data_IF_268738350692
#
_entry.id   IF_268738350692
#
_cell.length_a   1.000
_cell.length_b   1.000
_cell.length_c   1.000
_cell.angle_alpha   90.00
_cell.angle_beta   90.00
_cell.angle_gamma   90.00
#
_symmetry.space_group_name_H-M   'P 1'
#
loop_
_entity.id
_entity.type
_entity.pdbx_description
1 polymer ?
#
# COMPACT_ATOMS: atom_id res chain seq x y z
N UNK A 1 31.06 -0.54 -19.27
CA UNK A 1 31.52 0.92 -19.21
C UNK A 1 31.02 0.87 -21.04
N UNK A 2 31.41 0.34 -22.11
CA UNK A 2 31.15 0.63 -23.49
C UNK A 2 29.71 0.65 -23.46
N UNK A 3 29.03 -0.51 -23.03
CA UNK A 3 27.63 -0.46 -23.07
C UNK A 3 27.05 0.87 -22.44
N UNK A 4 27.12 1.29 -21.36
CA UNK A 4 26.70 2.37 -20.92
C UNK A 4 27.24 3.79 -21.22
N UNK A 5 28.27 3.80 -22.23
CA UNK A 5 28.40 5.08 -22.70
C UNK A 5 27.77 5.03 -24.03
N UNK A 6 27.31 3.83 -24.89
CA UNK A 6 26.34 4.21 -26.08
C UNK A 6 25.20 3.86 -25.89
N UNK A 7 24.59 3.83 -24.10
CA UNK A 7 23.40 3.84 -24.14
C UNK A 7 23.23 5.15 -23.20
N UNK A 8 24.04 5.78 -22.60
CA UNK A 8 23.86 7.24 -22.82
C UNK A 8 23.48 8.17 -24.31
N UNK A 9 24.70 7.49 -25.07
CA UNK A 9 24.63 8.61 -26.04
C UNK A 9 23.27 8.41 -26.69
N UNK A 10 22.91 6.92 -26.77
CA UNK A 10 21.49 6.96 -27.30
C UNK A 10 20.21 7.55 -26.73
N UNK A 11 20.27 7.82 -25.69
CA UNK A 11 19.61 8.53 -24.61
C UNK A 11 19.48 9.85 -25.07
N UNK A 12 20.99 10.62 -24.93
CA UNK A 12 20.80 12.15 -25.27
C UNK A 12 20.51 12.00 -26.91
N UNK A 13 21.30 11.14 -27.64
CA UNK A 13 20.00 11.65 -29.08
C UNK A 13 18.48 11.49 -29.47
N UNK A 14 18.46 10.60 -29.12
CA UNK A 14 16.59 10.26 -28.76
C UNK A 14 16.02 11.83 -27.85
N UNK A 15 16.55 11.90 -26.98
CA UNK A 15 16.43 13.41 -26.48
C UNK A 15 16.38 14.80 -27.64
N UNK A 16 17.38 14.79 -28.15
CA UNK A 16 17.69 15.98 -29.00
C UNK A 16 16.81 15.41 -30.69
N UNK A 17 15.98 14.62 -30.63
CA UNK A 17 14.97 14.69 -31.88
C UNK A 17 13.76 15.12 -31.49
N UNK A 18 13.48 14.96 -29.80
CA UNK A 18 12.02 15.68 -29.40
C UNK A 18 12.12 17.51 -29.49
N UNK A 19 13.57 18.38 -29.60
CA UNK A 19 13.69 19.54 -29.64
C UNK A 19 13.49 19.85 -31.36
N UNK A 20 12.66 21.06 -31.11
CA UNK A 20 12.05 22.15 -32.63
C UNK A 20 13.48 22.71 -33.17
N UNK A 21 13.73 22.40 -34.06
CA UNK A 21 15.33 22.73 -34.81
C UNK A 21 14.61 23.70 -35.95
N UNK A 22 15.23 25.15 -36.20
CA UNK A 22 15.41 25.44 -37.00
C UNK A 22 17.19 25.84 -37.34
N UNK A 23 17.28 26.13 -38.62
CA UNK A 23 18.73 26.52 -39.18
C UNK A 23 19.36 27.24 -38.04
N UNK A 24 19.01 28.44 -37.21
CA UNK A 24 19.76 29.57 -36.86
C UNK A 24 18.89 29.10 -34.95
N UNK A 25 18.06 28.71 -34.51
CA UNK A 25 16.89 28.57 -33.43
C UNK A 25 16.80 26.69 -32.34
N UNK A 26 16.93 26.55 -31.68
CA UNK A 26 16.55 25.17 -31.03
C UNK A 26 15.88 25.67 -29.80
N UNK A 27 14.28 25.57 -29.74
CA UNK A 27 13.18 25.31 -28.90
C UNK A 27 13.46 24.19 -28.21
N UNK A 28 12.63 24.22 -26.91
CA UNK A 28 12.36 23.18 -26.00
C UNK A 28 11.46 23.98 -25.15
N UNK A 29 10.65 22.73 -24.80
CA UNK A 29 9.84 22.76 -23.40
C UNK A 29 10.03 21.34 -22.64
N UNK A 30 10.06 21.48 -21.47
CA UNK A 30 9.79 20.72 -20.71
C UNK A 30 9.80 20.63 -19.38
N UNK A 31 9.33 19.79 -18.25
CA UNK A 31 8.75 20.22 -16.71
C UNK A 31 10.33 19.90 -15.82
N UNK A 32 10.68 21.03 -14.85
CA UNK A 32 11.48 20.63 -13.87
C UNK A 32 10.98 20.83 -12.51
N UNK A 33 11.58 20.25 -11.57
CA UNK A 33 11.31 20.68 -10.12
C UNK A 33 11.64 22.40 -9.88
N UNK A 34 10.32 22.95 -9.07
CA UNK A 34 10.65 24.03 -8.54
C UNK A 34 12.05 23.96 -7.70
N UNK A 35 12.44 23.51 -6.69
CA UNK A 35 13.40 23.17 -5.47
C UNK A 35 15.13 23.23 -6.50
N UNK A 36 15.12 23.17 -7.97
CA UNK A 36 16.21 22.70 -8.90
C UNK A 36 16.68 23.85 -9.48
N UNK A 37 15.30 25.09 -9.20
CA UNK A 37 15.07 25.98 -10.30
C UNK A 37 16.89 26.85 -10.16
N UNK A 38 17.73 26.67 -8.84
CA UNK A 38 18.63 27.75 -9.06
C UNK A 38 20.20 26.85 -9.96
N UNK A 39 20.19 25.26 -9.02
CA UNK A 39 20.70 24.82 -9.93
C UNK A 39 20.61 24.45 -11.73
N UNK A 40 19.47 24.54 -11.95
CA UNK A 40 19.24 24.70 -13.06
C UNK A 40 19.44 26.01 -14.20
N UNK A 41 19.34 27.05 -13.68
CA UNK A 41 19.94 28.36 -13.81
C UNK A 41 21.36 28.27 -13.76
N UNK A 42 22.14 27.90 -12.47
CA UNK A 42 23.64 27.61 -13.07
C UNK A 42 24.06 27.07 -13.99
N UNK A 43 23.75 25.81 -14.15
CA UNK A 43 24.42 24.89 -15.46
C UNK A 43 24.13 25.60 -16.85
N UNK A 44 22.73 26.24 -16.94
CA UNK A 44 22.14 27.24 -18.12
C UNK A 44 23.45 27.83 -18.27
N UNK A 45 23.46 29.02 -17.09
CA UNK A 45 24.25 29.74 -17.54
C UNK A 45 26.13 29.44 -18.09
N UNK A 46 26.04 28.58 -16.87
CA UNK A 46 27.76 28.06 -17.30
C UNK A 46 28.01 27.41 -19.28
N UNK A 47 26.65 26.91 -19.39
CA UNK A 47 26.77 26.50 -20.60
C UNK A 47 26.21 27.54 -21.58
N UNK A 48 25.29 28.02 -21.67
CA UNK A 48 24.88 29.16 -22.49
C UNK A 48 25.67 30.42 -22.70
N UNK A 49 25.88 30.80 -21.69
CA UNK A 49 26.05 32.61 -21.23
C UNK A 49 25.28 33.29 -21.51
N UNK A 50 24.92 34.31 -22.25
CA UNK A 50 23.48 34.59 -22.51
C UNK A 50 22.73 34.78 -23.81
N UNK A 51 23.27 33.96 -24.53
CA UNK A 51 22.60 33.23 -25.89
C UNK A 51 21.21 32.55 -25.69
N UNK A 52 20.51 33.03 -24.47
CA UNK A 52 18.97 32.08 -24.48
C UNK A 52 17.51 33.62 -24.00
N UNK A 53 16.58 32.65 -24.85
CA UNK A 53 15.21 33.45 -24.13
C UNK A 53 14.25 32.22 -23.16
N UNK A 54 14.22 32.57 -22.02
CA UNK A 54 13.55 31.33 -21.36
C UNK A 54 11.89 32.03 -20.78
N UNK A 55 10.78 31.26 -20.61
CA UNK A 55 9.33 31.81 -20.09
C UNK A 55 9.13 30.80 -18.85
N UNK A 56 8.81 31.06 -18.24
CA UNK A 56 8.68 30.19 -17.01
C UNK A 56 7.17 30.62 -17.14
N UNK A 57 6.14 29.23 -16.47
CA UNK A 57 4.58 29.14 -16.22
C UNK A 57 4.48 28.20 -15.09
N UNK A 58 3.62 28.17 -14.40
CA UNK A 58 3.16 27.20 -13.50
C UNK A 58 2.65 26.11 -13.93
N UNK A 59 2.86 24.71 -13.56
CA UNK A 59 2.55 23.67 -14.57
C UNK A 59 1.00 23.47 -14.00
N UNK A 60 -0.21 24.03 -14.80
CA UNK A 60 -0.96 23.92 -14.89
C UNK A 60 -2.02 22.60 -15.50
N UNK A 61 -2.64 21.99 -14.44
CA UNK A 61 -3.51 20.49 -15.02
C UNK A 61 -2.72 19.47 -15.20
N UNK A 62 -3.82 18.40 -15.94
CA UNK A 62 -3.95 17.12 -15.42
C UNK A 62 -2.22 16.68 -16.50
N UNK A 63 -1.69 17.41 -17.52
CA UNK A 63 -0.68 16.84 -18.16
C UNK A 63 1.04 17.23 -17.21
N UNK A 64 0.85 17.96 -16.22
CA UNK A 64 1.99 18.25 -15.32
C UNK A 64 2.40 16.40 -14.51
N UNK A 65 3.55 16.28 -14.71
CA UNK A 65 4.32 15.46 -14.50
C UNK A 65 4.36 15.54 -13.12
N UNK A 66 3.95 14.31 -12.18
CA UNK A 66 4.16 14.16 -10.82
C UNK A 66 5.30 13.33 -10.12
N UNK A 67 5.64 14.13 -9.66
CA UNK A 67 7.48 13.71 -9.04
C UNK A 67 7.18 13.29 -7.27
N UNK A 68 7.24 12.32 -6.81
CA UNK A 68 7.18 11.77 -5.71
C UNK A 68 8.13 12.34 -5.08
N UNK A 69 8.47 12.87 -3.66
CA UNK A 69 9.28 13.14 -2.99
C UNK A 69 8.71 12.68 -1.14
N UNK A 70 9.21 11.45 -0.60
CA UNK A 70 9.17 10.95 0.24
C UNK A 70 10.13 10.64 1.09
N UNK A 71 10.05 10.51 2.46
CA UNK A 71 10.89 9.94 3.64
C UNK A 71 11.60 8.72 3.30
N UNK A 72 13.13 8.45 3.95
CA UNK A 72 13.53 7.24 3.35
C UNK A 72 12.66 5.79 3.61
N UNK A 73 11.71 5.97 4.62
CA UNK A 73 10.75 4.93 4.77
C UNK A 73 9.77 4.85 3.94
N UNK A 74 8.76 5.65 3.63
CA UNK A 74 7.58 5.66 2.98
C UNK A 74 8.09 5.64 1.16
N UNK A 75 9.53 6.09 0.63
CA UNK A 75 10.03 6.47 -0.44
C UNK A 75 10.28 4.43 -0.76
N UNK A 76 9.84 3.84 -0.12
CA UNK A 76 10.11 1.71 -0.14
C UNK A 76 8.84 1.49 -0.42
N UNK A 77 8.05 2.47 -0.38
CA UNK A 77 6.01 1.90 -0.51
C UNK A 77 5.88 2.06 -1.96
N UNK A 78 6.66 3.29 -2.83
CA UNK A 78 6.67 4.09 -3.86
C UNK A 78 6.36 3.26 -5.01
N UNK A 79 7.13 1.85 -4.89
CA UNK A 79 7.04 1.14 -6.30
C UNK A 79 5.18 0.34 -6.29
N UNK A 80 4.57 -0.05 -5.48
CA UNK A 80 3.69 0.11 -4.98
C UNK A 80 2.68 1.15 -5.71
N UNK A 81 2.93 1.88 -5.33
CA UNK A 81 2.05 3.06 -5.90
C UNK A 81 2.20 3.11 -7.44
N UNK A 82 3.05 3.49 -7.99
CA UNK A 82 3.17 3.15 -8.87
C UNK A 82 2.69 2.10 -9.89
N UNK A 83 2.87 0.77 -9.31
CA UNK A 83 2.32 -0.16 -10.33
C UNK A 83 0.44 -0.17 -9.92
N UNK A 84 -0.19 0.36 -9.26
CA UNK A 84 -1.37 0.81 -9.33
C UNK A 84 -1.96 1.93 -10.43
N UNK A 85 -1.52 3.44 -9.88
CA UNK A 85 -1.35 4.25 -10.80
C UNK A 85 -0.65 5.91 -9.91
N UNK A 86 0.11 6.16 -10.86
CA UNK A 86 0.43 7.59 -10.49
C UNK A 86 -0.40 8.30 -10.07
N UNK A 87 -0.20 9.51 -9.01
CA UNK A 87 -1.00 10.51 -8.11
C UNK A 87 -1.01 11.80 -9.60
N UNK A 88 -2.31 12.30 -9.59
CA UNK A 88 -2.35 13.49 -10.18
C UNK A 88 -1.32 14.70 -9.73
N UNK A 89 -1.26 15.37 -10.32
CA UNK A 89 -0.04 16.83 -9.78
C UNK A 89 -0.70 17.77 -8.76
N UNK A 90 -1.97 17.15 -8.29
CA UNK A 90 -2.84 18.10 -7.24
C UNK A 90 -3.32 17.26 -6.50
N UNK A 91 -3.34 15.78 -6.68
CA UNK A 91 -3.67 14.94 -5.65
C UNK A 91 -2.78 14.63 -4.56
N UNK A 92 -3.41 13.82 -3.29
CA UNK A 92 -2.39 13.43 -2.26
C UNK A 92 -1.76 12.30 -2.28
N UNK A 93 -0.57 12.13 -2.64
CA UNK A 93 0.38 11.14 -2.03
C UNK A 93 -0.56 9.79 -1.11
N UNK A 94 -1.01 9.08 -1.89
CA UNK A 94 -1.46 7.79 -1.07
C UNK A 94 -0.30 6.89 -0.45
N UNK A 95 1.06 6.68 -0.73
CA UNK A 95 2.26 6.43 -0.35
C UNK A 95 2.34 6.69 1.31
N UNK A 96 2.39 7.53 1.49
CA UNK A 96 2.35 7.57 3.29
C UNK A 96 1.48 7.32 4.55
N UNK A 97 -0.07 7.39 3.63
CA UNK A 97 -0.99 6.69 4.07
C UNK A 97 -1.20 5.27 4.17
N UNK A 98 -0.77 4.96 2.82
CA UNK A 98 -1.24 2.97 3.03
C UNK A 98 -0.03 2.63 3.52
N UNK A 99 1.47 3.23 3.21
CA UNK A 99 2.75 2.69 3.94
C UNK A 99 2.12 1.75 5.35
N UNK A 100 1.80 2.53 6.40
CA UNK A 100 1.67 1.69 7.45
C UNK A 100 0.75 0.45 8.04
N UNK A 101 -0.23 0.75 7.34
CA UNK A 101 -1.23 -0.30 7.08
C UNK A 101 -0.74 -1.10 5.89
N UNK A 102 -0.11 -1.15 5.27
CA UNK A 102 0.68 -2.20 4.38
C UNK A 102 1.76 -3.08 5.12
N UNK A 103 2.58 -2.24 5.76
CA UNK A 103 3.10 -3.40 7.31
C UNK A 103 2.88 -3.89 7.77
N UNK A 104 1.66 -3.28 8.55
CA UNK A 104 1.18 -4.24 9.14
C UNK A 104 0.38 -5.36 8.98
N UNK A 105 -0.50 -5.11 7.81
CA UNK A 105 -1.79 -6.35 7.04
C UNK A 105 -0.20 -7.47 6.85
N UNK A 106 0.47 -7.14 5.79
CA UNK A 106 1.60 -8.26 5.81
C UNK A 106 2.30 -8.91 6.72
N UNK A 107 2.81 -8.08 7.88
CA UNK A 107 3.14 -8.75 9.19
C UNK A 107 2.19 -9.72 9.57
N UNK A 108 0.92 -9.81 9.55
CA UNK A 108 -0.53 -10.28 10.00
C UNK A 108 -0.82 -11.53 9.10
N UNK A 109 -0.67 -11.22 8.00
CA UNK A 109 -0.36 -12.94 6.65
C UNK A 109 0.45 -13.72 6.63
N UNK A 110 2.28 -13.15 6.84
CA UNK A 110 3.09 -13.82 7.27
C UNK A 110 2.87 -14.45 8.60
N UNK A 111 2.89 -13.86 9.56
CA UNK A 111 3.15 -13.88 11.03
C UNK A 111 3.88 -15.51 11.90
N UNK A 112 4.84 -14.92 11.08
CA UNK A 112 6.28 -16.13 11.93
C UNK A 112 7.33 -15.39 11.89
N UNK A 113 7.67 -15.91 13.44
CA UNK A 113 9.04 -14.75 13.69
C UNK A 113 10.47 -15.73 12.90
N UNK A 114 10.56 -16.56 12.42
CA UNK A 114 11.93 -17.87 11.80
C UNK A 114 11.70 -17.00 10.01
N UNK A 115 10.60 -16.80 9.91
CA UNK A 115 10.47 -16.49 8.66
C UNK A 115 11.13 -14.60 8.40
N UNK A 116 10.44 -13.76 9.56
CA UNK A 116 10.75 -12.91 9.53
C UNK A 116 12.20 -12.23 9.14
N UNK A 117 12.69 -12.93 10.72
CA UNK A 117 14.32 -13.25 10.81
C UNK A 117 14.84 -13.51 9.36
N UNK A 118 14.84 -14.50 8.79
CA UNK A 118 14.94 -14.95 7.29
C UNK A 118 15.15 -14.13 6.44
N UNK A 119 13.89 -13.39 6.54
CA UNK A 119 13.75 -12.03 5.32
C UNK A 119 14.23 -10.78 5.71
N UNK A 120 14.60 -10.79 6.89
CA UNK A 120 15.68 -10.26 7.29
C UNK A 120 16.93 -10.05 7.23
N UNK A 121 17.41 -11.14 7.40
CA UNK A 121 18.84 -10.95 7.25
C UNK A 121 19.18 -11.29 5.62
N UNK A 122 18.55 -11.99 5.13
CA UNK A 122 18.16 -11.86 3.47
C UNK A 122 18.50 -10.30 2.83
N UNK A 123 17.35 -9.59 3.25
CA UNK A 123 17.17 -8.11 2.95
C UNK A 123 18.24 -7.48 3.37
N UNK A 124 18.55 -7.29 4.21
CA UNK A 124 20.17 -6.67 4.87
C UNK A 124 21.26 -7.04 4.23
N UNK A 125 21.50 -8.28 4.20
CA UNK A 125 22.49 -8.84 3.14
C UNK A 125 22.88 -8.31 2.13
N UNK A 126 21.68 -8.65 1.21
CA UNK A 126 21.13 -7.79 -0.22
C UNK A 126 21.32 -6.36 -0.25
N UNK A 127 21.24 -5.69 0.84
CA UNK A 127 21.30 -3.88 0.33
C UNK A 127 22.87 -3.64 1.04
N UNK A 128 23.55 -4.43 1.57
CA UNK A 128 24.93 -4.51 1.95
C UNK A 128 25.99 -4.98 0.51
N UNK A 129 25.94 -6.22 0.17
CA UNK A 129 26.69 -6.52 -0.73
C UNK A 129 25.91 -6.71 -2.47
N UNK A 130 24.86 -6.22 -2.41
CA UNK A 130 24.48 -6.33 -4.29
C UNK A 130 24.61 -4.60 -4.64
N UNK A 131 25.29 -4.43 -5.77
CA UNK A 131 25.10 -3.15 -6.12
C UNK A 131 23.51 -2.92 -6.90
N UNK A 132 22.89 -2.66 -5.77
CA UNK A 132 21.41 -2.71 -6.40
C UNK A 132 21.04 -1.10 -6.98
N UNK A 133 20.18 -0.91 -8.10
CA UNK A 133 19.46 0.46 -8.63
C UNK A 133 18.54 0.96 -7.78
N UNK A 134 18.63 1.95 -8.17
CA UNK A 134 17.62 2.44 -7.38
C UNK A 134 16.12 2.51 -6.80
N UNK A 135 15.68 1.69 -8.15
CA UNK A 135 14.16 1.04 -7.78
C UNK A 135 14.29 -0.39 -7.25
N UNK A 136 15.21 -0.90 -7.32
CA UNK A 136 15.62 -2.65 -6.98
C UNK A 136 15.63 -2.04 -5.07
N UNK A 137 16.55 -0.99 -5.02
CA UNK A 137 16.97 -0.66 -3.40
C UNK A 137 15.96 -0.37 -3.02
N UNK A 138 14.46 0.33 -3.30
CA UNK A 138 13.42 0.34 -3.09
C UNK A 138 12.50 -0.81 -2.40
N UNK A 139 12.71 -1.32 -3.22
CA UNK A 139 11.68 -2.57 -3.12
C UNK A 139 12.28 -4.08 -1.76
N UNK A 140 14.15 -3.66 -1.85
CA UNK A 140 14.66 -4.72 -0.77
C UNK A 140 14.39 -3.75 0.84
N UNK A 141 14.30 -2.70 0.43
CA UNK A 141 14.05 -1.63 1.35
C UNK A 141 13.06 -2.17 2.07
N UNK A 142 11.59 -2.22 1.74
CA UNK A 142 10.66 -2.54 1.80
C UNK A 142 10.12 -4.17 2.73
N UNK A 143 10.77 -4.77 1.81
CA UNK A 143 11.10 -6.52 2.27
C UNK A 143 11.68 -6.29 3.96
N UNK A 144 12.56 -4.94 4.28
CA UNK A 144 13.36 -5.09 5.38
C UNK A 144 12.47 -4.43 6.17
N UNK A 145 11.59 -3.26 5.97
CA UNK A 145 10.41 -3.24 6.87
C UNK A 145 9.09 -3.83 7.27
N UNK A 146 8.89 -5.08 6.01
CA UNK A 146 8.04 -5.75 6.17
C UNK A 146 8.09 -6.70 6.94
N UNK A 147 9.58 -7.35 6.57
CA UNK A 147 10.11 -8.55 7.87
C UNK A 147 10.00 -8.32 9.55
N UNK A 148 10.54 -6.79 9.99
CA UNK A 148 10.33 -6.25 10.97
C UNK A 148 9.22 -6.31 11.64
N UNK A 149 7.47 -6.43 10.80
CA UNK A 149 6.67 -6.32 11.19
C UNK A 149 6.34 -7.75 11.19
N UNK A 150 6.65 -8.95 10.65
CA UNK A 150 6.57 -10.36 10.26
C UNK A 150 6.72 -10.73 11.94
N UNK A 151 8.38 -10.15 12.52
CA UNK A 151 8.93 -10.97 13.63
C UNK A 151 8.19 -10.02 14.59
N UNK A 152 7.30 -9.18 14.42
CA UNK A 152 6.58 -8.71 15.99
C UNK A 152 5.28 -9.60 16.06
N UNK A 153 4.64 -9.48 14.85
CA UNK A 153 3.16 -10.61 14.46
C UNK A 153 3.87 -12.19 14.86
N UNK A 154 5.27 -12.59 14.42
CA UNK A 154 5.40 -13.91 14.68
C UNK A 154 5.43 -14.49 15.91
N UNK A 155 6.06 -13.24 17.02
CA UNK A 155 6.33 -13.05 18.65
C UNK A 155 4.83 -13.13 19.03
N UNK A 156 4.17 -12.09 18.41
CA UNK A 156 2.58 -12.28 19.73
C UNK A 156 1.84 -13.67 19.12
N UNK A 157 1.91 -14.19 18.08
CA UNK A 157 1.62 -15.93 17.64
C UNK A 157 2.00 -17.24 18.07
N UNK A 158 3.46 -16.71 18.63
CA UNK A 158 4.40 -17.45 19.40
C UNK A 158 4.73 -18.59 18.19
N UNK A 159 4.69 -17.90 16.57
CA UNK A 159 5.01 -19.05 15.79
C UNK A 159 6.65 -18.62 15.37
N UNK A 160 7.26 -19.89 15.38
CA UNK A 160 8.61 -19.65 15.15
C UNK A 160 9.05 -21.16 13.96
N UNK A 161 8.92 -20.67 12.92
CA UNK A 161 9.05 -22.07 11.91
C UNK A 161 7.90 -23.01 11.70
N UNK A 162 6.75 -22.06 11.39
CA UNK A 162 5.26 -22.91 11.61
C UNK A 162 5.70 -23.89 13.07
N UNK A 163 5.89 -23.33 14.20
CA UNK A 163 6.11 -24.14 15.62
C UNK A 163 7.16 -25.47 15.26
N UNK A 164 8.32 -25.02 14.98
CA UNK A 164 9.31 -26.06 15.31
C UNK A 164 10.13 -25.83 16.88
N UNK A 165 9.92 -24.22 17.23
CA UNK A 165 10.83 -23.90 18.45
C UNK A 165 9.28 -23.76 19.48
N UNK A 166 9.13 -24.13 20.14
CA UNK A 166 8.12 -24.22 21.19
C UNK A 166 8.19 -23.17 22.66
N UNK A 167 8.03 -21.28 21.80
CA UNK A 167 8.04 -20.56 23.02
C UNK A 167 6.82 -20.31 23.17
N UNK A 168 6.51 -19.52 24.40
CA UNK A 168 4.84 -19.55 24.74
C UNK A 168 4.55 -18.45 24.09
N UNK A 169 3.38 -18.31 23.34
CA UNK A 169 2.81 -16.73 22.39
C UNK A 169 2.52 -15.98 23.81
N UNK A 170 2.63 -14.71 23.32
CA UNK A 170 2.54 -13.65 23.88
C UNK A 170 0.88 -13.06 23.87
N UNK A 171 0.21 -13.48 22.93
CA UNK A 171 -0.93 -13.14 22.47
C UNK A 171 -1.79 -14.21 22.50
N UNK A 172 -1.85 -15.13 21.59
CA UNK A 172 -2.82 -15.90 21.02
C UNK A 172 -1.82 -16.89 20.05
N UNK A 173 -2.22 -18.39 20.18
CA UNK A 173 -2.00 -19.11 19.26
C UNK A 173 -3.23 -18.68 18.24
N UNK A 174 -2.78 -18.70 16.94
CA UNK A 174 -4.04 -18.44 15.64
C UNK A 174 -4.89 -19.78 15.40
N UNK A 175 -4.07 -21.05 16.00
CA UNK A 175 -4.67 -22.05 15.86
C UNK A 175 -6.09 -22.62 17.23
N UNK A 176 -6.17 -21.58 18.02
CA UNK A 176 -7.17 -22.19 19.19
C UNK A 176 -8.31 -20.89 18.61
N UNK A 177 -7.84 -20.22 18.61
CA UNK A 177 -9.13 -18.84 18.65
C UNK A 177 -9.27 -18.05 16.89
N UNK A 178 -9.55 -18.84 16.23
CA UNK A 178 -10.02 -18.51 14.85
C UNK A 178 -10.90 -17.82 14.59
N UNK A 179 -11.98 -17.61 15.60
CA UNK A 179 -12.91 -16.38 15.50
C UNK A 179 -12.63 -15.21 16.07
N UNK A 180 -11.39 -15.10 17.12
CA UNK A 180 -11.00 -14.02 17.32
C UNK A 180 -9.72 -13.15 16.41
N UNK A 181 -9.26 -14.08 15.78
CA UNK A 181 -8.70 -13.61 14.86
C UNK A 181 -8.85 -12.94 13.85
N UNK A 182 -10.34 -13.46 13.11
CA UNK A 182 -10.94 -13.33 11.75
C UNK A 182 -11.63 -11.56 12.82
N UNK A 183 -12.26 -11.60 13.50
CA UNK A 183 -12.37 -10.57 14.29
C UNK A 183 -11.71 -9.03 14.61
N UNK A 184 -10.59 -9.22 14.25
CA UNK A 184 -8.88 -8.68 14.72
C UNK A 184 -8.94 -8.14 12.88
N UNK A 185 -9.01 -9.33 12.34
CA UNK A 185 -8.50 -8.80 10.87
C UNK A 185 -9.81 -7.97 10.09
N UNK A 186 -11.28 -7.84 10.53
CA UNK A 186 -12.24 -7.33 10.11
C UNK A 186 -12.17 -5.99 11.19
N UNK A 187 -11.77 -5.73 12.77
CA UNK A 187 -11.50 -4.84 13.02
C UNK A 187 -10.56 -3.89 12.19
N UNK A 188 -9.24 -4.26 11.89
CA UNK A 188 -8.44 -3.50 11.30
C UNK A 188 -8.96 -3.16 10.19
N UNK A 189 -9.34 -3.51 9.15
CA UNK A 189 -10.02 -3.31 8.26
C UNK A 189 -10.94 -2.13 8.30
N UNK A 190 -11.78 -2.16 9.24
CA UNK A 190 -12.70 -1.31 9.23
C UNK A 190 -11.53 0.41 9.81
N UNK A 191 -10.68 -0.15 10.59
CA UNK A 191 -9.85 1.35 11.58
C UNK A 191 -9.71 1.73 9.47
N UNK A 192 -9.13 1.02 8.78
CA UNK A 192 -8.29 1.43 7.49
C UNK A 192 -9.40 1.88 6.79
N UNK A 193 -10.92 1.55 6.63
CA UNK A 193 -11.93 1.78 5.85
C UNK A 193 -12.04 3.08 6.17
N UNK A 194 -11.84 3.69 7.25
CA UNK A 194 -12.67 4.92 8.14
C UNK A 194 -11.61 5.69 7.80
N UNK A 195 -10.32 5.45 8.21
CA UNK A 195 -9.37 6.52 7.71
C UNK A 195 -9.47 6.33 6.39
N UNK A 196 -9.81 6.00 5.55
CA UNK A 196 -9.83 6.29 3.99
C UNK A 196 -11.13 7.10 4.14
N UNK A 197 -12.10 6.88 3.90
CA UNK A 197 -12.94 8.10 4.32
C UNK A 197 -12.83 9.33 5.24
N UNK A 198 -11.84 9.48 6.21
CA UNK A 198 -11.03 10.56 6.85
C UNK A 198 -10.18 11.22 5.75
N UNK A 199 -9.83 10.36 4.93
CA UNK A 199 -8.81 11.60 4.00
C UNK A 199 -9.34 12.02 3.00
N UNK A 200 -10.82 11.44 2.53
CA UNK A 200 -12.13 12.03 1.64
C UNK A 200 -12.41 12.90 2.02
N UNK A 201 -12.66 12.87 3.45
CA UNK A 201 -13.22 13.94 4.00
C UNK A 201 -12.22 15.56 3.96
N UNK A 202 -11.08 15.08 4.40
CA UNK A 202 -10.30 16.08 4.51
C UNK A 202 -9.39 16.87 3.18
N UNK A 203 -9.97 16.41 1.75
CA UNK A 203 -9.61 16.55 0.68
C UNK A 203 -11.11 17.48 0.13
N UNK A 204 -11.86 17.14 0.12
CA UNK A 204 -12.78 17.82 0.22
C UNK A 204 -13.15 19.02 1.38
N UNK A 205 -12.64 18.88 2.71
CA UNK A 205 -12.59 20.35 2.87
C UNK A 205 -11.69 21.03 2.54
N UNK A 206 -10.02 20.77 1.95
CA UNK A 206 -9.21 21.67 1.47
C UNK A 206 -9.54 22.05 0.33
N UNK A 207 -10.61 21.60 -0.47
CA UNK A 207 -11.17 21.99 -1.81
C UNK A 207 -11.95 23.62 -1.84
N UNK A 208 -12.26 23.08 -0.53
CA UNK A 208 -13.12 24.58 -0.04
C UNK A 208 -15.16 23.93 0.06
N UNK A 209 -14.90 22.80 -0.14
CA UNK A 209 -16.55 21.77 -0.02
C UNK A 209 -16.72 21.10 1.29
N UNK A 210 -16.88 21.78 2.66
CA UNK A 210 -17.09 21.62 3.33
C UNK A 210 -18.78 20.75 4.03
N UNK A 211 -19.43 21.14 3.33
CA UNK A 211 -21.10 20.94 3.53
C UNK A 211 -21.05 19.75 2.39
N UNK A 212 -20.07 19.39 1.38
CA UNK A 212 -20.14 17.64 0.55
C UNK A 212 -18.99 16.32 1.43
N UNK A 213 -17.92 16.94 2.47
CA UNK A 213 -17.34 16.20 3.27
C UNK A 213 -18.29 16.04 4.18
N UNK A 214 -18.71 16.62 4.93
CA UNK A 214 -20.32 16.09 5.74
C UNK A 214 -21.03 15.11 5.30
N UNK A 215 -21.27 15.30 3.73
CA UNK A 215 -22.63 14.22 3.63
C UNK A 215 -21.75 13.46 2.47
N UNK A 216 -21.09 12.99 1.99
CA UNK A 216 -20.16 12.01 1.39
C UNK A 216 -19.36 11.28 2.15
N UNK A 217 -18.76 12.20 3.07
CA UNK A 217 -18.00 11.04 4.24
C UNK A 217 -18.69 10.91 5.53
N UNK A 218 -18.87 12.06 6.10
CA UNK A 218 -19.59 11.95 7.64
C UNK A 218 -21.16 11.17 7.38
N UNK A 219 -21.53 11.34 6.73
CA UNK A 219 -23.00 10.26 6.63
C UNK A 219 -22.61 8.98 6.21
N UNK A 220 -21.66 8.84 6.03
CA UNK A 220 -20.86 6.85 5.50
C UNK A 220 -20.53 6.80 6.84
N UNK A 221 -19.65 7.39 7.31
CA UNK A 221 -19.17 7.41 9.01
C UNK A 221 -20.37 6.85 9.83
N UNK A 222 -21.58 7.57 9.96
CA UNK A 222 -22.95 7.07 10.55
C UNK A 222 -23.36 6.00 10.51
N UNK A 223 -23.56 6.01 9.00
CA UNK A 223 -24.56 4.65 8.21
C UNK A 223 -23.25 3.27 8.52
N UNK A 224 -22.21 3.05 8.46
CA UNK A 224 -21.16 1.73 8.75
C UNK A 224 -21.11 1.82 9.92
N UNK A 225 -21.02 3.24 10.81
CA UNK A 225 -20.75 2.43 12.46
C UNK A 225 -22.48 1.85 13.09
N UNK A 226 -23.31 2.31 12.86
CA UNK A 226 -24.08 1.89 12.74
C UNK A 226 -25.21 0.72 12.20
N UNK A 227 -24.28 0.17 11.34
CA UNK A 227 -24.65 -1.02 10.83
C UNK A 227 -23.80 -1.94 10.94
N UNK A 228 -22.35 -1.49 11.44
CA UNK A 228 -21.44 -2.99 12.33
C UNK A 228 -22.13 -2.71 14.06
N UNK A 229 -22.84 -2.23 14.56
CA UNK A 229 -23.32 -1.86 16.18
C UNK A 229 -24.51 -2.67 15.91
N UNK A 230 -25.49 -3.04 14.97
CA UNK A 230 -26.62 -3.95 14.62
C UNK A 230 -25.91 -4.98 14.47
N UNK A 231 -25.04 -5.01 13.47
CA UNK A 231 -24.45 -6.54 12.87
C UNK A 231 -23.79 -7.83 14.22
N UNK A 232 -22.75 -6.48 15.11
CA UNK A 232 -22.44 -7.56 16.01
C UNK A 232 -23.79 -7.47 17.40
N UNK A 233 -24.58 -6.97 17.17
CA UNK A 233 -25.77 -7.11 18.03
C UNK A 233 -26.36 -8.26 17.51
N UNK A 234 -26.63 -8.57 16.40
CA UNK A 234 -27.53 -9.67 15.72
C UNK A 234 -27.02 -10.83 15.49
N UNK A 235 -25.24 -10.53 15.72
CA UNK A 235 -24.43 -12.18 15.53
C UNK A 235 -24.06 -12.94 17.65
N UNK A 236 -25.01 -12.24 18.24
CA UNK A 236 -24.84 -13.11 19.85
C UNK A 236 -23.02 -12.44 20.56
N UNK A 237 -22.76 -11.47 19.70
CA UNK A 237 -21.49 -11.02 20.15
C UNK A 237 -21.88 -9.67 20.98
N UNK A 238 -23.38 -9.25 21.07
CA UNK A 238 -23.38 -7.84 21.96
C UNK A 238 -23.19 -8.05 23.53
N UNK A 239 -23.66 -9.31 23.72
CA UNK A 239 -23.56 -9.40 25.57
C UNK A 239 -21.88 -9.71 25.47
N UNK A 240 -21.24 -10.07 25.00
CA UNK A 240 -19.99 -10.16 25.29
C UNK A 240 -19.22 -8.31 25.36
N UNK A 241 -19.67 -7.12 24.73
CA UNK A 241 -19.57 -6.18 24.57
C UNK A 241 -20.13 -5.31 25.40
N UNK A 242 -21.01 -5.76 26.43
CA UNK A 242 -21.68 -5.24 27.40
C UNK A 242 -22.97 -3.63 26.29
N UNK A 243 -23.10 -3.93 25.44
CA UNK A 243 -23.82 -3.01 24.44
C UNK A 243 -25.27 -3.11 24.94
N UNK A 244 -25.49 -1.83 25.81
CA UNK A 244 -26.58 -1.73 26.46
C UNK A 244 -27.72 -1.32 24.95
N UNK A 245 -29.01 -2.06 25.09
CA UNK A 245 -30.18 -2.31 24.49
C UNK A 245 -30.41 -1.03 23.33
N UNK A 246 -30.12 0.24 24.61
CA UNK A 246 -30.37 1.71 24.03
C UNK A 246 -29.76 1.85 23.16
N UNK A 247 -28.39 1.50 23.38
CA UNK A 247 -27.42 2.49 21.83
C UNK A 247 -27.37 1.32 20.75
N UNK A 248 -27.84 0.21 20.96
CA UNK A 248 -28.24 -0.53 19.49
C UNK A 248 -29.43 0.04 18.91
N UNK A 249 -30.36 0.57 19.46
CA UNK A 249 -31.45 1.60 18.46
C UNK A 249 -31.40 2.66 18.41
N UNK A 250 -30.43 2.99 19.01
CA UNK A 250 -30.06 4.46 18.60
C UNK A 250 -28.59 4.52 17.89
N UNK A 251 -28.52 3.81 17.41
CA UNK A 251 -27.82 3.36 16.34
C UNK A 251 -28.20 3.26 14.41
N UNK A 252 -29.49 1.91 15.04
CA UNK A 252 -30.29 2.21 14.12
C UNK A 252 -30.63 3.01 13.76
N UNK A 253 -31.72 3.87 14.22
CA UNK A 253 -32.16 5.14 14.18
C UNK A 253 -31.24 6.18 12.98
N UNK A 254 -30.19 6.53 14.04
CA UNK A 254 -28.85 7.29 13.22
C UNK A 254 -28.56 6.60 11.76
N UNK A 255 -28.40 5.36 11.38
CA UNK A 255 -28.32 4.76 10.85
C UNK A 255 -29.05 4.76 9.51
N UNK A 256 -30.68 4.79 10.02
CA UNK A 256 -32.30 4.85 8.96
C UNK A 256 -32.06 6.33 8.46
N UNK A 257 -31.55 7.24 9.59
CA UNK A 257 -31.49 8.93 8.96
C UNK A 257 -30.50 8.82 8.25
N UNK A 258 -29.30 8.58 8.19
CA UNK A 258 -28.21 8.65 7.51
C UNK A 258 -28.52 8.14 6.22
N UNK A 259 -28.79 6.91 5.81
CA UNK A 259 -29.46 6.56 4.53
C UNK A 259 -30.23 7.04 3.79
N UNK A 260 -31.51 7.56 4.68
CA UNK A 260 -32.31 8.83 3.84
C UNK A 260 -31.59 10.23 3.65
N UNK A 261 -30.38 10.82 4.27
CA UNK A 261 -29.97 11.72 4.03
C UNK A 261 -29.06 11.49 2.79
N UNK A 262 -28.48 10.31 2.48
CA UNK A 262 -27.87 9.71 0.81
C UNK A 262 -28.87 9.73 0.54
N UNK A 263 -29.48 9.26 0.01
CA UNK A 263 -30.90 9.89 -0.91
C UNK A 263 -31.11 10.73 -0.90
N UNK A 264 -31.33 11.70 -0.45
CA UNK A 264 -31.99 12.86 -0.69
C UNK A 264 -30.28 14.05 -1.06
N UNK A 265 -29.76 13.97 -0.93
CA UNK A 265 -27.91 14.53 -1.16
C UNK A 265 -27.22 14.08 -1.88
N UNK A 266 -27.04 12.98 -2.21
CA UNK A 266 -25.75 12.45 -3.03
C UNK A 266 -26.21 12.65 -5.00
N UNK A 267 -27.44 12.79 -5.06
CA UNK A 267 -28.42 13.58 -6.13
C UNK A 267 -28.15 15.05 -6.74
N UNK A 268 -27.09 15.82 -5.87
CA UNK A 268 -27.13 17.22 -6.30
C UNK A 268 -26.87 17.37 -7.21
N UNK A 269 -25.64 16.60 -8.28
CA UNK A 269 -25.51 17.19 -9.42
C UNK A 269 -26.07 16.88 -10.59
N UNK A 270 -27.66 16.02 -10.19
CA UNK A 270 -28.48 15.82 -11.16
C UNK A 270 -29.62 16.64 -11.34
N UNK A 271 -30.07 17.47 -12.80
CA UNK A 271 -31.14 17.87 -13.14
C UNK A 271 -32.31 17.67 -13.69
N UNK A 272 -32.76 16.56 -13.24
CA UNK A 272 -33.90 15.97 -12.82
C UNK A 272 -34.38 14.94 -11.67
N UNK A 273 -35.91 15.24 -10.85
CA UNK A 273 -35.93 14.54 -9.21
C UNK A 273 -35.80 13.17 -9.25
N UNK A 274 -36.22 12.38 -10.32
CA UNK A 274 -35.71 10.89 -10.69
C UNK A 274 -34.46 10.95 -10.66
N UNK A 275 -33.54 11.61 -11.38
CA UNK A 275 -32.46 11.08 -11.58
C UNK A 275 -31.44 10.80 -10.02
N UNK A 276 -32.09 12.56 -9.60
CA UNK A 276 -31.68 12.36 -7.76
C UNK A 276 -31.63 11.32 -6.91
N UNK A 277 -33.29 11.05 -7.41
CA UNK A 277 -33.31 9.79 -6.20
C UNK A 277 -32.68 8.59 -6.71
N UNK A 278 -32.58 8.63 -8.23
CA UNK A 278 -32.07 7.09 -8.87
C UNK A 278 -30.28 7.12 -7.86
N UNK A 279 -29.53 8.12 -8.29
CA UNK A 279 -28.33 7.95 -7.80
C UNK A 279 -28.17 7.95 -6.19
N UNK A 280 -29.28 8.89 -5.53
CA UNK A 280 -29.16 8.32 -3.79
C UNK A 280 -29.53 7.06 -3.72
N UNK A 281 -30.11 6.33 -4.77
CA UNK A 281 -30.13 4.51 -4.53
C UNK A 281 -29.41 4.23 -4.78
N UNK A 282 -28.60 4.55 -5.85
CA UNK A 282 -27.09 3.95 -6.23
C UNK A 282 -25.78 4.20 -5.16
N UNK A 283 -26.14 5.27 -4.82
CA UNK A 283 -25.15 5.49 -3.66
C UNK A 283 -25.56 4.27 -2.50
N UNK A 284 -26.66 4.33 -2.09
CA UNK A 284 -26.69 2.98 -1.44
C UNK A 284 -26.64 2.09 -1.26
N UNK A 285 -26.42 1.56 -3.04
CA UNK A 285 -25.82 0.22 -2.88
C UNK A 285 -24.72 0.28 -2.45
N UNK A 286 -23.90 0.76 -2.83
CA UNK A 286 -22.56 1.09 -2.00
C UNK A 286 -22.43 0.35 -0.84
N UNK A 287 -23.27 0.38 0.41
CA UNK A 287 -23.50 -0.66 1.83
C UNK A 287 -22.61 -1.74 1.16
N UNK A 288 -23.42 -2.96 -0.17
CA UNK A 288 -23.13 -3.75 -0.50
C UNK A 288 -21.65 -4.01 -0.80
N UNK A 289 -20.86 -3.23 -1.13
CA UNK A 289 -19.43 -2.68 -1.43
C UNK A 289 -18.79 -2.70 -0.26
N UNK A 290 -19.05 -1.74 1.16
CA UNK A 290 -18.40 -2.27 2.26
C UNK A 290 -18.96 -3.30 2.73
N UNK A 291 -19.80 -3.45 2.56
CA UNK A 291 -20.13 -5.04 3.44
C UNK A 291 -18.70 -6.06 2.33
N UNK A 292 -18.76 -6.14 1.26
CA UNK A 292 -17.97 -6.32 0.59
C UNK A 292 -16.33 -6.47 1.06
N UNK A 293 -15.85 -5.59 0.83
CA UNK A 293 -14.81 -4.73 1.44
C UNK A 293 -14.54 -5.07 2.71
N UNK A 294 -15.42 -5.28 3.90
CA UNK A 294 -15.33 -6.01 5.69
C UNK A 294 -14.94 -7.60 5.39
N UNK A 295 -15.48 -8.05 4.18
CA UNK A 295 -16.03 -9.56 4.49
C UNK A 295 -13.78 -9.97 3.78
N UNK A 296 -14.06 -9.22 2.79
CA UNK A 296 -12.27 -8.80 1.78
C UNK A 296 -11.18 -8.77 3.28
N UNK A 297 -11.16 -8.68 4.33
CA UNK A 297 -10.40 -8.62 5.25
C UNK A 297 -10.03 -9.76 6.30
N UNK A 298 -11.39 -11.00 6.09
CA UNK A 298 -11.04 -12.09 6.31
C UNK A 298 -10.02 -12.75 6.05
N UNK A 299 -9.17 -12.07 4.82
CA UNK A 299 -8.02 -13.11 3.87
C UNK A 299 -6.36 -12.77 4.97
N UNK A 300 -6.92 -11.88 5.64
CA UNK A 300 -5.81 -11.84 6.40
C UNK A 300 -5.74 -12.90 7.67
N UNK A 301 -6.66 -12.79 8.48
CA UNK A 301 -6.91 -14.45 9.02
C UNK A 301 -6.34 -15.38 8.56
N UNK A 302 -6.67 -15.36 6.86
CA UNK A 302 -6.82 -17.12 6.63
C UNK A 302 -5.66 -17.11 5.71
N UNK A 303 -5.06 -15.99 5.36
CA UNK A 303 -3.18 -16.64 5.17
C UNK A 303 -2.87 -16.57 6.38
N UNK A 304 -2.82 -15.54 7.52
CA UNK A 304 -2.11 -16.12 8.97
C UNK A 304 -1.99 -17.60 9.02
N UNK A 305 -3.09 -18.09 9.25
CA UNK A 305 -3.47 -19.52 9.74
C UNK A 305 -2.86 -20.72 8.73
N UNK A 306 -2.59 -20.38 7.37
CA UNK A 306 -2.03 -21.29 6.32
C UNK A 306 -0.97 -21.26 6.82
N UNK A 307 -0.06 -20.03 6.47
CA UNK A 307 1.49 -19.80 7.12
C UNK A 307 1.58 -20.99 7.96
N UNK A 308 0.75 -20.85 8.96
CA UNK A 308 0.77 -21.82 10.24
C UNK A 308 0.98 -23.01 10.16
N UNK A 309 -0.14 -23.53 9.41
CA UNK A 309 -0.83 -24.97 9.50
C UNK A 309 0.20 -25.78 8.16
N UNK A 310 0.71 -24.88 6.92
CA UNK A 310 1.42 -25.11 6.06
C UNK A 310 3.30 -25.83 6.72
N UNK A 311 3.67 -24.70 7.78
CA UNK A 311 4.75 -25.26 8.46
C UNK A 311 4.65 -26.04 9.62
N UNK A 312 3.94 -25.99 9.85
CA UNK A 312 3.46 -27.59 11.12
C UNK A 312 3.17 -28.61 10.25
N UNK A 313 2.69 -28.94 9.34
CA UNK A 313 2.99 -29.98 8.32
C UNK A 313 3.94 -30.10 7.99
N UNK A 314 4.70 -29.87 7.78
CA UNK A 314 6.23 -29.53 7.09
C UNK A 314 6.55 -30.40 8.79
N UNK A 315 6.87 -29.94 9.70
CA UNK A 315 7.15 -30.21 10.91
C UNK A 315 7.00 -31.30 11.42
N UNK A 316 5.57 -31.77 11.15
CA UNK A 316 4.99 -33.54 11.37
C UNK A 316 5.79 -34.17 10.00
N UNK A 317 5.74 -34.24 9.20
CA UNK A 317 6.32 -34.83 8.57
C UNK A 317 7.78 -34.56 8.26
N UNK A 318 8.60 -34.22 9.37
CA UNK A 318 9.79 -34.32 9.48
C UNK A 318 9.94 -35.39 11.04
N UNK A 319 9.19 -35.26 12.00
CA UNK A 319 8.66 -35.60 13.18
C UNK A 319 8.31 -36.83 12.66
N UNK A 320 7.52 -37.65 11.87
CA UNK A 320 7.57 -38.68 11.18
C UNK A 320 8.84 -39.46 10.68
N UNK A 321 9.74 -38.90 10.57
CA UNK A 321 10.87 -39.70 10.00
C UNK A 321 11.77 -40.30 11.15
N UNK A 322 11.73 -41.60 11.38
CA UNK A 322 12.38 -42.14 12.32
C UNK A 322 13.68 -41.55 12.62
N UNK A 323 14.73 -42.37 13.36
CA UNK A 323 16.15 -41.82 14.25
C UNK A 323 17.09 -42.20 13.21
N UNK A 324 16.80 -43.08 12.84
CA UNK A 324 17.67 -43.63 11.68
C UNK A 324 18.53 -42.14 10.84
N UNK A 325 19.90 -42.88 11.17
CA UNK A 325 21.34 -40.80 10.44
C UNK A 325 20.61 -41.21 8.43
N UNK A 326 20.12 -42.00 7.94
CA UNK A 326 19.61 -41.60 6.62
C UNK A 326 17.93 -40.91 6.32
N UNK A 327 18.00 -41.23 7.64
CA UNK A 327 16.17 -40.23 8.46
C UNK A 327 16.71 -39.00 8.50
N UNK A 328 17.50 -38.99 9.29
CA UNK A 328 18.29 -37.20 10.01
C UNK A 328 18.54 -36.57 8.34
N UNK A 329 19.60 -37.19 7.94
CA UNK A 329 19.74 -36.44 6.53
C UNK A 329 18.80 -35.99 5.75
N UNK A 330 17.62 -37.19 5.40
CA UNK A 330 16.21 -37.14 4.67
C UNK A 330 15.49 -35.55 5.35
N UNK A 331 15.21 -35.61 6.67
CA UNK A 331 14.45 -34.56 7.72
C UNK A 331 14.89 -33.50 6.94
N UNK A 332 16.57 -33.26 7.89
CA UNK A 332 17.49 -31.66 6.67
C UNK A 332 16.74 -31.14 5.68
N UNK A 333 16.74 -32.21 4.77
CA UNK A 333 16.06 -31.44 3.61
C UNK A 333 15.01 -31.43 3.28
N UNK A 334 14.09 -32.44 3.90
CA UNK A 334 12.67 -31.73 3.91
C UNK A 334 12.10 -30.67 4.77
N UNK A 335 13.14 -30.39 6.12
CA UNK A 335 12.68 -28.97 6.94
C UNK A 335 13.34 -27.97 6.20
N UNK A 336 14.39 -27.74 5.30
CA UNK A 336 15.29 -26.53 5.02
C UNK A 336 14.13 -26.15 3.46
N UNK A 337 14.29 -27.29 2.51
CA UNK A 337 13.00 -27.62 1.73
C UNK A 337 11.55 -26.81 1.69
N UNK A 338 10.91 -27.11 2.70
CA UNK A 338 9.76 -27.30 3.37
C UNK A 338 9.76 -25.67 3.88
N UNK A 339 10.29 -25.12 4.79
CA UNK A 339 10.64 -23.70 4.92
C UNK A 339 11.03 -22.82 4.52
N UNK A 340 11.96 -22.92 3.51
CA UNK A 340 11.80 -22.24 2.68
C UNK A 340 10.94 -21.98 1.11
N UNK A 341 10.21 -23.35 0.68
CA UNK A 341 9.60 -22.84 0.10
C UNK A 341 7.85 -22.22 0.59
N UNK A 342 7.62 -22.45 1.73
CA UNK A 342 6.33 -21.75 2.79
C UNK A 342 6.92 -20.70 2.94
N UNK A 343 8.25 -20.33 3.82
CA UNK A 343 8.80 -18.67 3.38
C UNK A 343 8.18 -18.18 1.57
N UNK A 344 8.84 -18.59 0.71
CA UNK A 344 8.11 -18.55 -0.53
C UNK A 344 6.79 -17.61 -0.89
N UNK A 345 6.03 -18.64 -0.63
CA UNK A 345 4.38 -18.79 -0.97
C UNK A 345 4.19 -17.73 -0.36
N UNK A 346 4.41 -18.15 1.04
CA UNK A 346 3.37 -17.11 1.77
C UNK A 346 3.65 -15.73 1.94
N UNK A 347 5.06 -15.44 1.96
CA UNK A 347 5.40 -13.84 1.19
C UNK A 347 5.14 -13.63 0.05
N UNK A 348 4.88 -13.97 -1.29
CA UNK A 348 4.29 -13.69 -2.28
C UNK A 348 2.62 -13.69 -2.22
N UNK A 349 2.00 -14.59 -1.03
CA UNK A 349 0.63 -14.44 -1.29
C UNK A 349 0.45 -13.16 -0.63
N UNK A 350 1.29 -13.09 1.11
CA UNK A 350 0.86 -11.71 1.11
C UNK A 350 0.94 -10.84 0.74
N UNK A 351 2.14 -10.41 0.14
CA UNK A 351 1.99 -8.99 -1.05
C UNK A 351 1.57 -8.86 -2.02
N UNK A 352 0.76 -9.89 -2.42
CA UNK A 352 -0.32 -9.91 -3.72
C UNK A 352 -1.65 -9.40 -3.05
N UNK A 353 -1.72 -10.15 -1.74
CA UNK A 353 -2.72 -10.11 -1.33
C UNK A 353 -3.00 -8.65 -0.18
N UNK A 354 -1.98 -8.13 0.22
CA UNK A 354 -1.97 -7.14 0.78
C UNK A 354 -1.77 -5.64 0.02
N UNK A 355 -0.96 -5.68 -1.37
CA UNK A 355 -1.43 -5.34 -2.42
C UNK A 355 -3.16 -4.85 -2.66
N UNK A 356 -3.81 -6.37 -2.67
CA UNK A 356 -5.23 -5.90 -3.09
C UNK A 356 -5.83 -5.41 -2.28
N UNK A 357 -5.66 -5.48 -1.22
CA UNK A 357 -6.53 -4.60 0.12
C UNK A 357 -5.93 -3.22 0.02
N UNK A 358 -4.57 -2.85 -0.44
CA UNK A 358 -4.94 -1.24 -0.56
C UNK A 358 -5.40 -0.72 -1.83
N UNK A 359 -5.23 -1.55 -3.16
CA UNK A 359 -5.53 -0.97 -4.53
C UNK A 359 -7.24 -0.86 -4.79
N UNK A 360 -7.85 -1.92 -4.25
CA UNK A 360 -9.28 -2.13 -4.15
C UNK A 360 -10.26 -1.42 -3.14
N UNK A 361 -9.77 -1.77 -1.82
CA UNK A 361 -10.80 -1.72 -0.41
C UNK A 361 -10.12 -0.50 -0.12
N UNK A 362 -8.77 0.16 -0.20
CA UNK A 362 -8.33 1.27 -0.32
C UNK A 362 -8.13 2.36 -0.02
N UNK A 363 -8.06 2.43 -1.43
CA UNK A 363 -7.78 3.35 -2.82
C UNK A 363 -8.74 4.24 -3.32
N UNK A 364 -9.57 2.85 -3.06
CA UNK A 364 -10.93 2.91 -4.37
C UNK A 364 -11.84 4.32 -3.13
N UNK A 365 -11.56 4.46 -2.10
CA UNK A 365 -12.14 5.63 -1.02
C UNK A 365 -11.70 7.01 -1.68
N UNK A 366 -10.80 7.70 -2.01
CA UNK A 366 -9.88 8.76 -2.10
C UNK A 366 -8.60 9.14 -3.16
N UNK A 367 -8.55 7.90 -3.42
CA UNK A 367 -7.41 7.93 -4.69
C UNK A 367 -7.97 7.84 -6.69
N UNK A 368 -8.10 8.76 -7.20
CA UNK A 368 -8.35 8.34 -8.74
C UNK A 368 -7.27 7.98 -9.88
N UNK A 369 -6.38 8.62 -9.50
CA UNK A 369 -4.89 8.15 -9.72
C UNK A 369 -4.68 9.03 -11.21
N UNK A 370 -4.23 8.71 -12.59
CA UNK A 370 -3.82 8.49 -13.83
C UNK A 370 -3.05 9.98 -14.10
N UNK A 371 -2.29 10.38 -13.51
CA UNK A 371 -0.79 11.03 -13.58
C UNK A 371 0.15 10.55 -14.22
N UNK A 372 0.78 11.65 -15.03
CA UNK A 372 1.93 11.44 -15.65
C UNK A 372 3.58 11.10 -14.67
N UNK A 373 4.14 10.12 -14.59
CA UNK A 373 5.49 10.30 -13.65
C UNK A 373 6.57 11.12 -14.38
N UNK A 374 7.01 11.89 -13.68
CA UNK A 374 8.13 12.46 -13.94
C UNK A 374 9.34 11.90 -14.13
N UNK A 375 9.48 11.49 -15.69
CA UNK A 375 10.71 11.19 -16.31
C UNK A 375 11.79 12.16 -16.27
N UNK A 376 13.20 12.34 -15.75
CA UNK A 376 13.59 13.12 -15.61
C UNK A 376 14.96 12.61 -16.90
N UNK A 377 15.47 13.60 -17.86
CA UNK A 377 16.64 13.17 -18.54
C UNK A 377 17.88 12.85 -17.06
N UNK A 378 18.55 11.62 -17.66
CA UNK A 378 19.02 10.41 -16.30
C UNK A 378 20.34 10.15 -17.23
N UNK A 379 21.29 9.80 -16.76
CA UNK A 379 22.59 9.05 -17.39
C UNK A 379 21.93 7.95 -16.79
N UNK A 380 22.15 6.27 -17.12
CA UNK A 380 21.96 4.95 -17.31
C UNK A 380 23.15 4.68 -16.69
N UNK A 381 23.41 4.09 -15.40
CA UNK A 381 24.34 3.44 -15.05
C UNK A 381 24.27 2.11 -14.21
N UNK A 382 24.45 1.09 -15.14
CA UNK A 382 23.27 -0.23 -14.55
C UNK A 382 25.01 -0.77 -13.73
N UNK A 383 26.09 -0.58 -14.12
CA UNK A 383 27.26 -1.56 -13.46
C UNK A 383 28.51 -0.51 -12.82
N UNK A 384 27.97 0.58 -13.07
CA UNK A 384 28.63 1.73 -11.78
C UNK A 384 27.91 2.28 -11.18
N UNK A 385 28.31 3.28 -9.84
CA UNK A 385 27.70 4.39 -9.44
C UNK A 385 28.87 5.48 -9.62
N UNK A 386 28.28 6.46 -10.24
CA UNK A 386 29.09 7.73 -10.01
C UNK A 386 29.16 8.17 -8.67
N UNK A 387 29.95 8.33 -7.82
CA UNK A 387 29.93 8.47 -6.69
C UNK A 387 30.33 10.29 -6.86
N UNK A 388 29.10 11.21 -6.85
CA UNK A 388 29.89 12.48 -6.79
C UNK A 388 30.38 12.61 -5.26
N UNK A 389 31.59 12.71 -5.71
CA UNK A 389 32.29 13.12 -4.22
C UNK A 389 32.05 15.13 -3.78
N UNK A 390 30.86 14.83 -3.01
CA UNK A 390 31.06 16.55 -2.48
C UNK A 390 32.61 16.61 -1.73
N UNK A 391 33.54 16.93 -2.62
CA UNK A 391 34.55 17.49 -1.59
C UNK A 391 34.79 19.28 -2.72
#
# INVERSE_FOLDING_TARGET
MVYEYYENKLIRLKSMEKFLKSDNIIAMEGHYPSKSHDKFMEVLHYTLGEDYYMKFSEAEGDDAPTLLENNSVFSAFEPITAMYSIPRYREIDPTPLFAPFYILFFGMMLSDAGYGILMLLATGFALSRFNLDKDMRKTVKMFLYLSVSTIVWGVLYGSYFGGAIKIPPVWMTPESDVGLLMLVSIAMGLIQIFVGLGIKAYILIRDGKPLAAFLDAGLWYFTLTGSIIWAVSALGSGESLNLSPQIVRVAGIITVISMILIILTHGRGEKSIGAKLGTGFYSLYGITGYVGDLVSYTRLAALGLATGFIGSAFNIMVGMLGKSIFAIIFAVIIFTFGHIFNLLINALGSYVHTSRLQYLEYFGKFYEGGGKAFEPLKFTSKYYNISKNNK
#
